data_IF_317344316268
#
_entry.id   IF_317344316268
#
_cell.length_a   1.000
_cell.length_b   1.000
_cell.length_c   1.000
_cell.angle_alpha   90.00
_cell.angle_beta   90.00
_cell.angle_gamma   90.00
#
_symmetry.space_group_name_H-M   'P 1'
#
loop_
_entity.id
_entity.type
_entity.pdbx_description
1 polymer ?
#
# COMPACT_ATOMS: atom_id res chain seq x y z
N UNK A 1 1.45 2.97 18.74
CA UNK A 1 1.85 3.65 17.62
C UNK A 1 1.91 2.96 16.30
N UNK A 2 1.12 2.91 15.35
CA UNK A 2 1.38 2.39 13.75
C UNK A 2 2.67 2.36 13.74
N UNK A 3 3.56 1.62 13.04
CA UNK A 3 4.22 1.50 12.34
C UNK A 3 4.31 1.61 10.95
N UNK A 4 5.35 3.00 10.28
CA UNK A 4 4.93 3.60 9.03
C UNK A 4 5.54 2.73 8.09
N UNK A 5 4.38 3.07 7.56
CA UNK A 5 4.80 1.95 5.78
C UNK A 5 5.65 1.94 4.85
N UNK A 6 5.87 0.88 4.62
CA UNK A 6 6.97 0.55 3.91
C UNK A 6 6.74 -0.01 2.37
N UNK A 7 7.72 0.79 1.43
CA UNK A 7 7.77 0.18 -0.19
C UNK A 7 9.34 -0.32 -0.35
N UNK A 8 9.35 -1.13 -1.06
CA UNK A 8 10.49 -2.00 -1.51
C UNK A 8 10.66 -1.85 -2.57
N UNK A 9 11.63 -1.28 -3.64
CA UNK A 9 11.58 -1.42 -5.19
C UNK A 9 13.58 -1.36 -5.42
N UNK A 10 13.93 -1.95 -6.47
CA UNK A 10 15.34 -1.69 -6.74
C UNK A 10 14.95 -0.11 -7.15
N UNK A 11 16.50 0.59 -6.24
CA UNK A 11 16.73 1.74 -6.61
C UNK A 11 17.50 1.55 -7.94
N UNK A 12 17.82 1.21 -8.92
CA UNK A 12 18.45 1.23 -10.32
C UNK A 12 18.01 0.51 -11.13
N UNK A 13 17.58 0.55 -12.38
CA UNK A 13 16.73 -0.14 -13.52
C UNK A 13 17.60 0.45 -14.79
N UNK A 14 16.87 -0.59 -15.57
CA UNK A 14 17.14 -0.49 -17.22
C UNK A 14 16.04 0.36 -17.59
N UNK A 15 16.21 1.02 -18.75
CA UNK A 15 15.21 1.67 -19.74
C UNK A 15 14.23 0.23 -20.03
N UNK A 16 12.68 0.75 -20.09
CA UNK A 16 11.60 -0.18 -19.82
C UNK A 16 11.68 -1.67 -19.20
N UNK A 17 12.61 -1.60 -18.68
CA UNK A 17 12.97 -3.08 -17.41
C UNK A 17 11.09 -2.72 -16.88
N UNK A 18 10.70 -4.33 -16.42
CA UNK A 18 9.65 -4.51 -15.45
C UNK A 18 10.56 -4.70 -14.27
N UNK A 19 9.59 -4.29 -13.39
CA UNK A 19 10.56 -3.91 -12.01
C UNK A 19 9.03 -4.30 -11.05
N UNK A 20 9.37 -4.90 -9.37
CA UNK A 20 8.65 -5.32 -8.66
C UNK A 20 8.35 -4.54 -7.72
N UNK A 21 7.47 -4.05 -7.34
CA UNK A 21 7.05 -3.29 -6.42
C UNK A 21 5.92 -3.99 -5.16
N UNK A 22 7.18 -4.17 -4.22
CA UNK A 22 6.58 -4.68 -2.78
C UNK A 22 5.83 -3.57 -1.72
N UNK A 23 4.98 -3.48 -1.47
CA UNK A 23 4.29 -2.39 -0.47
C UNK A 23 3.76 -3.51 1.13
N UNK A 24 3.91 -2.64 2.48
CA UNK A 24 3.36 -3.40 3.42
C UNK A 24 3.61 -2.35 3.88
N UNK A 25 1.85 -2.28 4.98
CA UNK A 25 1.50 -1.37 5.91
C UNK A 25 1.31 -1.58 7.29
N UNK A 26 1.54 -1.90 8.37
CA UNK A 26 1.73 -1.94 9.46
C UNK A 26 0.01 -1.24 9.99
N UNK A 27 -1.18 -2.68 10.03
CA UNK A 27 -2.62 -2.37 10.05
C UNK A 27 -3.59 -3.05 10.79
N UNK A 28 -4.27 -3.03 11.74
CA UNK A 28 -5.00 -4.10 12.24
C UNK A 28 -6.17 -4.87 11.04
N UNK A 29 -6.41 -4.45 10.37
CA UNK A 29 -7.46 -4.60 9.48
C UNK A 29 -8.78 -5.30 10.21
N UNK A 30 -9.08 -4.36 11.27
CA UNK A 30 -10.63 -4.72 11.91
C UNK A 30 -11.52 -5.51 10.80
N UNK A 31 -12.07 -5.88 10.72
CA UNK A 31 -13.57 -6.35 9.78
C UNK A 31 -14.80 -5.63 10.18
N UNK A 32 -14.70 -5.52 11.19
CA UNK A 32 -16.14 -5.44 12.37
C UNK A 32 -16.93 -6.81 12.48
N UNK A 33 -16.31 -8.16 12.48
CA UNK A 33 -17.49 -9.00 12.66
C UNK A 33 -16.48 -9.70 14.23
N UNK A 34 -15.02 -9.31 14.53
CA UNK A 34 -14.81 -10.01 16.02
C UNK A 34 -15.38 -9.31 17.22
N UNK A 35 -15.71 -10.22 17.95
CA UNK A 35 -16.13 -9.86 19.74
C UNK A 35 -14.89 -9.33 20.42
N UNK A 36 -15.38 -8.24 21.21
CA UNK A 36 -14.31 -8.21 22.65
C UNK A 36 -14.76 -9.06 23.59
N UNK A 37 -14.24 -9.02 24.91
CA UNK A 37 -14.20 -10.21 25.70
C UNK A 37 -15.97 -9.80 26.39
N UNK A 38 -16.86 -8.59 26.20
CA UNK A 38 -17.82 -8.11 26.84
C UNK A 38 -18.93 -9.18 25.57
N UNK A 39 -18.50 -9.24 24.51
CA UNK A 39 -19.37 -9.83 23.06
C UNK A 39 -19.80 -8.52 22.26
N UNK A 40 -19.65 -7.10 22.74
CA UNK A 40 -19.74 -6.67 22.01
C UNK A 40 -18.70 -6.55 20.86
N UNK A 41 -19.37 -6.02 19.30
CA UNK A 41 -18.86 -6.13 18.34
C UNK A 41 -17.74 -5.00 18.48
N UNK A 42 -16.19 -5.25 17.75
CA UNK A 42 -15.69 -4.00 17.46
C UNK A 42 -15.61 -3.76 16.23
N UNK A 43 -15.33 -1.96 16.33
CA UNK A 43 -16.06 -1.26 14.93
C UNK A 43 -14.90 -1.71 14.20
N UNK A 44 -15.40 -1.70 12.85
CA UNK A 44 -14.12 -1.94 11.62
C UNK A 44 -13.13 -0.47 11.79
N UNK A 45 -12.54 -1.36 11.36
CA UNK A 45 -11.05 -0.51 11.19
C UNK A 45 -10.24 -1.10 10.10
N UNK A 46 -10.90 -0.63 8.83
CA UNK A 46 -9.90 -1.28 7.57
C UNK A 46 -9.11 -0.44 6.62
N UNK A 47 -7.73 -0.29 6.01
CA UNK A 47 -7.51 0.12 5.06
C UNK A 47 -8.63 -0.23 3.90
N UNK A 48 -9.20 1.31 2.97
CA UNK A 48 -10.72 0.47 2.02
C UNK A 48 -9.83 0.96 0.36
N UNK A 49 -8.65 1.58 0.35
CA UNK A 49 -7.88 1.87 -1.04
C UNK A 49 -6.84 1.95 -0.80
N UNK A 50 -5.53 1.56 -2.19
CA UNK A 50 -4.66 1.97 -2.05
C UNK A 50 -4.93 2.26 -3.50
N UNK A 51 -3.64 3.38 -3.50
CA UNK A 51 -3.39 3.79 -5.30
C UNK A 51 -1.51 4.45 -4.92
N UNK A 52 -0.79 3.97 -6.12
CA UNK A 52 0.67 3.64 -6.41
C UNK A 52 0.54 4.59 -7.79
N UNK A 53 1.27 5.40 -7.83
CA UNK A 53 1.64 6.12 -8.99
C UNK A 53 2.86 6.43 -9.12
N UNK A 54 3.44 6.57 -10.15
CA UNK A 54 4.94 6.73 -10.83
C UNK A 54 5.06 8.38 -11.74
N UNK A 55 5.64 9.11 -10.85
CA UNK A 55 5.78 9.96 -11.56
C UNK A 55 4.48 11.00 -11.86
N UNK A 56 3.73 10.92 -11.26
CA UNK A 56 2.34 11.03 -11.05
C UNK A 56 1.06 10.82 -12.11
N UNK A 57 1.33 9.31 -12.35
CA UNK A 57 0.72 8.72 -13.20
C UNK A 57 -0.35 7.54 -12.35
N UNK A 58 -1.00 6.64 -12.82
CA UNK A 58 -1.54 5.63 -11.73
C UNK A 58 -0.83 4.23 -12.46
N UNK A 59 -0.48 3.65 -11.71
CA UNK A 59 0.07 2.41 -11.99
C UNK A 59 -0.44 1.84 -11.51
N UNK A 60 -1.16 1.24 -10.20
CA UNK A 60 -2.07 0.22 -9.66
C UNK A 60 -2.58 0.79 -8.48
N UNK A 61 -3.81 0.09 -9.00
CA UNK A 61 -5.24 0.97 -7.56
C UNK A 61 -5.61 -0.31 -7.26
N UNK A 62 -5.85 -0.98 -6.01
CA UNK A 62 -6.81 -1.76 -5.05
C UNK A 62 -7.92 -1.25 -4.58
N UNK A 63 -9.19 -1.37 -4.15
CA UNK A 63 -10.20 -1.33 -3.49
C UNK A 63 -9.78 -2.61 -2.49
N UNK A 64 -10.07 -2.29 -1.12
CA UNK A 64 -9.23 -3.30 -0.14
C UNK A 64 -10.51 -3.95 0.63
N UNK A 65 -11.07 -4.71 0.92
CA UNK A 65 -12.48 -5.27 1.49
C UNK A 65 -11.94 -6.03 3.12
N UNK A 66 -13.15 -6.61 3.66
CA UNK A 66 -12.58 -7.74 4.98
C UNK A 66 -11.85 -8.88 4.54
N UNK A 67 -12.03 -9.25 3.11
CA UNK A 67 -11.00 -10.23 3.03
C UNK A 67 -9.37 -10.59 3.32
N UNK A 68 -9.14 -8.85 3.03
CA UNK A 68 -7.36 -9.18 3.30
C UNK A 68 -6.94 -8.93 4.46
N UNK A 69 -5.77 -9.16 4.71
CA UNK A 69 -5.29 -9.89 6.50
C UNK A 69 -5.00 -8.67 7.02
N UNK A 70 -4.35 -8.03 8.21
CA UNK A 70 -3.56 -7.92 8.84
C UNK A 70 -2.15 -7.36 8.21
N UNK A 71 -1.98 -6.28 8.76
CA UNK A 71 -0.17 -5.67 8.08
C UNK A 71 -0.49 -6.05 5.98
N UNK A 72 -1.57 -5.45 5.59
CA UNK A 72 -2.20 -5.70 3.87
C UNK A 72 -0.37 -5.19 3.14
N UNK A 73 0.08 -6.40 2.45
CA UNK A 73 1.09 -6.50 2.04
C UNK A 73 0.53 -6.80 0.39
N UNK A 74 0.81 -5.63 -0.50
CA UNK A 74 0.74 -5.70 -1.86
C UNK A 74 2.11 -5.96 -3.41
N UNK A 75 2.00 -6.48 -3.57
CA UNK A 75 3.10 -7.16 -5.04
C UNK A 75 2.61 -6.79 -6.45
N UNK A 76 3.12 -6.06 -6.95
CA UNK A 76 2.73 -6.00 -8.34
C UNK A 76 3.71 -5.37 -9.28
N UNK A 77 3.70 -5.53 -10.19
CA UNK A 77 4.84 -5.11 -11.28
C UNK A 77 4.68 -3.51 -12.15
N UNK A 78 5.75 -2.92 -12.46
CA UNK A 78 5.34 -1.61 -13.22
C UNK A 78 6.52 -1.28 -14.53
N UNK A 79 6.50 -1.10 -15.48
CA UNK A 79 7.28 -0.86 -16.07
C UNK A 79 7.79 0.50 -16.67
N UNK A 80 9.40 0.51 -15.99
CA UNK A 80 10.12 1.76 -15.81
C UNK A 80 10.98 2.60 -16.98
N UNK A 81 10.40 3.63 -17.72
CA UNK A 81 11.16 4.18 -18.96
C UNK A 81 12.36 4.86 -18.82
N UNK A 82 12.11 6.00 -17.64
CA UNK A 82 13.05 6.54 -17.02
C UNK A 82 13.03 6.85 -15.28
N UNK A 83 13.91 7.55 -15.11
CA UNK A 83 13.88 7.73 -13.58
C UNK A 83 12.68 8.66 -13.26
N UNK A 84 13.03 8.46 -11.27
CA UNK A 84 11.00 8.83 -11.07
C UNK A 84 11.00 8.06 -9.53
N UNK A 85 9.95 8.52 -9.00
CA UNK A 85 9.12 8.58 -7.74
C UNK A 85 8.24 7.41 -8.23
N UNK A 86 8.20 6.69 -7.28
CA UNK A 86 7.02 5.52 -7.13
C UNK A 86 5.98 5.76 -5.99
N UNK A 87 5.14 6.70 -5.73
CA UNK A 87 3.87 7.50 -4.57
C UNK A 87 3.04 5.98 -4.26
N UNK A 88 3.25 5.96 -3.16
CA UNK A 88 1.94 5.05 -2.56
C UNK A 88 1.10 5.94 -1.64
N UNK A 89 -0.15 5.69 -1.60
CA UNK A 89 -1.07 6.17 -0.88
C UNK A 89 -2.42 5.11 -0.27
N UNK A 90 -2.64 4.55 1.15
CA UNK A 90 -3.42 4.01 1.64
C UNK A 90 -4.10 5.10 2.34
N UNK A 91 -5.34 4.82 2.22
CA UNK A 91 -6.63 5.12 2.97
C UNK A 91 -7.44 4.20 3.76
N UNK A 92 -7.71 4.79 5.12
CA UNK A 92 -8.43 3.77 5.92
C UNK A 92 -9.53 4.83 6.26
N UNK A 93 -10.80 3.49 6.97
CA UNK A 93 -11.88 4.15 7.37
C UNK A 93 -11.66 5.55 8.33
N UNK A 94 -12.41 6.48 8.46
CA UNK A 94 -12.17 7.96 9.35
C UNK A 94 -11.69 8.38 8.80
N UNK A 95 -11.69 8.27 7.28
CA UNK A 95 -10.59 9.24 6.43
C UNK A 95 -8.48 9.31 6.45
N UNK A 96 -8.51 8.58 7.50
CA UNK A 96 -7.20 8.24 7.65
C UNK A 96 -6.56 8.27 6.70
N UNK A 97 -4.99 8.79 5.85
CA UNK A 97 -4.30 8.21 4.93
C UNK A 97 -3.09 8.40 5.42
N UNK A 98 -2.16 7.37 4.75
CA UNK A 98 -0.38 7.38 4.71
C UNK A 98 -0.14 7.45 3.50
N UNK A 99 1.21 7.96 3.46
CA UNK A 99 1.56 8.47 2.29
C UNK A 99 3.09 7.62 2.62
N UNK A 100 4.07 6.91 1.56
CA UNK A 100 5.19 6.78 1.66
C UNK A 100 5.83 6.82 -0.35
N UNK A 101 6.87 7.19 -0.31
CA UNK A 101 7.71 7.49 -1.50
C UNK A 101 8.74 6.28 -1.79
N UNK A 102 9.30 5.95 -3.04
CA UNK A 102 10.39 5.22 -3.44
C UNK A 102 11.09 5.95 -4.56
N UNK A 103 12.25 5.82 -5.05
CA UNK A 103 12.78 6.62 -6.42
C UNK A 103 14.02 5.18 -6.98
N UNK A 104 13.70 5.26 -8.03
CA UNK A 104 13.70 4.40 -8.85
C UNK A 104 14.33 5.46 -10.06
N UNK A 105 16.28 4.97 -10.22
CA UNK A 105 16.63 5.59 -11.27
C UNK A 105 17.55 4.92 -12.70
N UNK A 106 16.65 5.05 -13.43
CA UNK A 106 16.74 4.64 -14.63
C UNK A 106 18.81 4.77 -15.38
N UNK A 107 19.48 3.75 -15.66
CA UNK A 107 20.43 3.66 -15.77
C UNK A 107 20.82 4.23 -17.25
#
# INVERSE_FOLDING_TARGET
MIDAPRIHVQNIAEKGEVVRVRTKIPHPMETGWRKDHDGNKVPQNRINRFVCTFNGTEVFSADMFSGISADPYLSFFIRVEESGTVDCIWEADEGKSFKKSATITVA
#
